data_IF_899895810255
#
_entry.id   IF_899895810255
#
_cell.length_a   1.000
_cell.length_b   1.000
_cell.length_c   1.000
_cell.angle_alpha   90.00
_cell.angle_beta   90.00
_cell.angle_gamma   90.00
#
_symmetry.space_group_name_H-M   'P 1'
#
loop_
_entity.id
_entity.type
_entity.pdbx_description
1 polymer ?
#
# COMPACT_ATOMS: atom_id res chain seq x y z
N UNK A 1 3.45 17.64 -8.93
CA UNK A 1 2.69 17.19 -7.65
C UNK A 1 1.92 15.54 -8.41
N UNK A 2 2.20 14.59 -7.90
CA UNK A 2 1.83 13.09 -8.02
C UNK A 2 0.40 13.52 -7.47
N UNK A 3 -0.75 13.00 -8.33
CA UNK A 3 -2.21 12.74 -8.04
C UNK A 3 -2.63 11.29 -7.39
N UNK A 4 -2.29 11.57 -5.83
CA UNK A 4 -2.55 10.64 -5.32
C UNK A 4 -3.76 9.98 -5.19
N UNK A 5 -4.68 10.79 -5.95
CA UNK A 5 -6.05 9.58 -6.11
C UNK A 5 -6.00 9.38 -7.49
N UNK A 6 -5.37 9.66 -8.44
CA UNK A 6 -4.91 8.62 -9.73
C UNK A 6 -4.00 7.66 -9.44
N UNK A 7 -3.08 7.93 -8.73
CA UNK A 7 -2.15 6.92 -8.63
C UNK A 7 -3.36 5.53 -7.83
N UNK A 8 -3.96 5.98 -6.61
CA UNK A 8 -4.48 4.97 -5.93
C UNK A 8 -5.61 4.27 -7.16
N UNK A 9 -6.38 5.00 -8.08
CA UNK A 9 -7.11 4.39 -8.66
C UNK A 9 -6.42 3.36 -9.67
N UNK A 10 -5.28 3.94 -9.98
CA UNK A 10 -4.49 3.04 -11.14
C UNK A 10 -4.21 1.25 -9.95
N UNK A 11 -3.59 1.96 -8.99
CA UNK A 11 -2.97 0.47 -8.16
C UNK A 11 -4.65 0.12 -8.10
N UNK A 12 -5.32 0.36 -7.68
CA UNK A 12 -6.58 -0.10 -7.12
C UNK A 12 -7.38 -1.20 -8.20
N UNK A 13 -7.36 -0.86 -9.58
CA UNK A 13 -7.47 -1.35 -11.01
C UNK A 13 -6.35 -2.38 -11.56
N UNK A 14 -5.06 -2.35 -11.03
CA UNK A 14 -4.36 -3.12 -11.24
C UNK A 14 -4.21 -4.32 -10.21
N UNK A 15 -4.65 -3.91 -8.99
CA UNK A 15 -5.26 -5.07 -7.77
C UNK A 15 -5.72 -5.93 -8.35
N UNK A 16 -7.45 -5.51 -8.74
CA UNK A 16 -8.53 -5.98 -8.69
C UNK A 16 -7.82 -6.78 -9.65
N UNK A 17 -7.05 -6.43 -10.71
CA UNK A 17 -7.04 -7.82 -11.69
C UNK A 17 -5.66 -8.92 -11.81
N UNK A 18 -5.23 -8.64 -10.31
CA UNK A 18 -3.78 -9.06 -10.22
C UNK A 18 -3.97 -10.58 -8.55
N UNK A 19 -5.25 -10.13 -7.95
CA UNK A 19 -5.62 -10.58 -6.84
C UNK A 19 -5.61 -11.65 -6.87
N UNK A 20 -6.29 -12.54 -7.94
CA UNK A 20 -6.72 -13.86 -8.23
C UNK A 20 -5.20 -14.90 -8.50
N UNK A 21 -4.56 -14.35 -9.32
CA UNK A 21 -2.83 -14.88 -9.66
C UNK A 21 -2.05 -14.40 -8.25
N UNK A 22 -2.12 -13.34 -7.61
CA UNK A 22 -1.25 -13.71 -6.20
C UNK A 22 -2.03 -14.67 -5.04
N UNK A 23 -3.18 -14.74 -4.82
CA UNK A 23 -3.89 -15.27 -4.36
C UNK A 23 -3.65 -17.32 -4.58
N UNK A 24 -3.31 -17.47 -6.07
CA UNK A 24 -3.24 -18.66 -6.36
C UNK A 24 -1.55 -19.41 -6.09
N UNK A 25 -1.02 -18.23 -6.00
CA UNK A 25 0.64 -17.98 -6.14
C UNK A 25 1.23 -18.27 -5.03
N UNK A 26 0.77 -17.75 -3.94
CA UNK A 26 0.69 -17.78 -2.62
C UNK A 26 1.79 -18.80 -2.30
N UNK A 27 2.90 -18.70 -1.49
CA UNK A 27 4.26 -19.66 -1.20
C UNK A 27 3.49 -20.25 0.66
N UNK A 28 2.87 -18.69 1.01
CA UNK A 28 2.89 -19.11 2.26
C UNK A 28 1.69 -18.99 2.66
N UNK A 29 0.85 -19.44 3.21
CA UNK A 29 -0.61 -18.71 4.36
C UNK A 29 -0.54 -17.40 4.72
N UNK A 30 -1.14 -16.85 4.91
CA UNK A 30 -1.43 -15.29 5.89
C UNK A 30 -1.07 -15.87 6.68
N UNK A 31 -0.26 -15.01 7.66
CA UNK A 31 0.36 -15.19 9.13
C UNK A 31 -1.41 -14.94 10.19
N UNK A 32 -1.81 -16.11 10.95
CA UNK A 32 -2.51 -15.68 11.72
C UNK A 32 -2.43 -14.52 12.97
N UNK A 33 -0.83 -13.84 13.07
CA UNK A 33 -1.02 -13.14 14.23
C UNK A 33 -1.28 -12.26 13.84
N UNK A 34 -1.71 -11.18 14.78
CA UNK A 34 -2.05 -10.23 15.50
C UNK A 34 -4.19 -9.71 14.74
N UNK A 35 -4.22 -8.83 14.88
CA UNK A 35 -5.39 -8.21 13.90
C UNK A 35 -5.85 -7.74 12.93
N UNK A 36 -6.79 -8.61 12.23
CA UNK A 36 -7.40 -8.24 10.84
C UNK A 36 -6.56 -7.07 10.63
N UNK A 37 -6.11 -6.78 9.39
CA UNK A 37 -5.82 -5.65 8.60
C UNK A 37 -6.62 -4.80 8.14
N UNK A 38 -6.86 -3.50 8.66
CA UNK A 38 -7.77 -2.51 8.20
C UNK A 38 -7.73 -2.08 6.80
N UNK A 39 -6.54 -2.19 6.25
CA UNK A 39 -6.03 -1.63 5.23
C UNK A 39 -6.30 -2.81 3.73
N UNK A 40 -6.88 -1.97 2.62
CA UNK A 40 -6.90 -3.00 1.40
C UNK A 40 -5.55 -2.93 0.78
N UNK A 41 -5.43 -4.17 0.50
CA UNK A 41 -3.70 -4.44 -0.10
C UNK A 41 -3.24 -2.82 -1.27
N UNK A 42 -4.94 -2.35 -2.10
CA UNK A 42 -4.40 -1.22 -3.26
C UNK A 42 -3.87 0.28 -2.16
N UNK A 43 -4.85 0.19 -0.93
CA UNK A 43 -4.11 1.40 0.08
C UNK A 43 -2.57 0.85 0.46
N UNK A 44 -2.24 -0.14 0.96
CA UNK A 44 -1.03 -0.32 1.41
C UNK A 44 0.18 -0.38 0.06
N UNK A 45 -0.52 -0.88 -1.18
CA UNK A 45 0.65 -0.70 -2.04
C UNK A 45 0.58 1.08 -2.48
N UNK A 46 -0.38 1.90 -2.48
CA UNK A 46 -0.26 2.81 -2.43
C UNK A 46 1.08 3.96 -1.62
N UNK A 47 0.79 3.56 -0.49
CA UNK A 47 1.29 4.01 0.76
C UNK A 47 2.83 3.39 0.80
N UNK A 48 3.26 2.44 0.40
CA UNK A 48 4.61 2.11 -0.01
C UNK A 48 5.24 3.18 -1.58
N UNK A 49 4.34 3.30 -2.57
CA UNK A 49 4.91 3.79 -3.52
C UNK A 49 5.74 5.29 -3.49
N UNK A 50 3.79 5.73 -2.59
CA UNK A 50 4.28 7.44 -1.84
C UNK A 50 5.76 7.77 -1.02
N UNK A 51 5.79 6.16 -0.09
CA UNK A 51 7.05 6.25 0.74
C UNK A 51 8.31 6.25 -0.37
N UNK A 52 8.33 4.92 -1.23
CA UNK A 52 9.56 5.21 -2.04
C UNK A 52 10.07 6.42 -2.70
N UNK A 53 9.04 7.27 -3.34
CA UNK A 53 8.79 8.10 -3.95
C UNK A 53 9.20 9.59 -3.38
N UNK A 54 9.08 9.31 -1.78
CA UNK A 54 9.75 10.66 -1.16
C UNK A 54 10.83 10.61 -0.61
N UNK A 55 12.03 9.72 -0.64
CA UNK A 55 13.16 9.88 -0.45
C UNK A 55 13.16 9.90 0.95
N UNK A 56 12.45 9.85 2.12
CA UNK A 56 12.73 9.98 3.07
C UNK A 56 12.96 8.22 4.05
N UNK A 57 14.38 8.30 4.45
CA UNK A 57 15.53 7.27 4.97
C UNK A 57 14.50 6.10 5.24
N UNK A 58 13.59 6.44 6.66
CA UNK A 58 12.66 5.73 7.54
C UNK A 58 11.54 6.07 6.76
N UNK A 59 10.34 4.91 6.96
CA UNK A 59 9.10 4.85 7.14
C UNK A 59 8.43 5.65 8.06
N UNK A 60 9.09 5.75 9.22
CA UNK A 60 8.40 6.38 10.81
C UNK A 60 8.13 8.06 10.39
N UNK A 61 9.62 8.49 9.88
CA UNK A 61 9.83 10.13 8.95
C UNK A 61 8.72 10.11 8.51
N UNK A 62 8.78 9.57 6.57
CA UNK A 62 7.29 9.49 6.22
C UNK A 62 5.91 9.59 6.79
N UNK A 63 5.76 9.08 7.63
CA UNK A 63 4.50 8.78 8.29
C UNK A 63 4.06 10.10 9.22
N UNK A 64 4.75 10.46 10.04
CA UNK A 64 4.82 11.62 10.76
C UNK A 64 4.72 13.05 10.06
N UNK A 65 5.24 12.96 8.35
CA UNK A 65 5.39 14.09 7.67
C UNK A 65 3.53 13.89 7.42
N UNK A 66 2.95 13.18 6.51
CA UNK A 66 1.90 12.34 6.10
C UNK A 66 0.99 13.27 7.35
N UNK A 67 1.24 12.49 8.46
CA UNK A 67 0.18 13.43 9.56
C UNK A 67 0.14 14.47 10.17
N UNK A 68 1.25 15.75 9.74
CA UNK A 68 1.10 16.96 9.79
C UNK A 68 0.13 17.39 8.95
N UNK A 69 0.58 17.03 7.54
CA UNK A 69 -0.98 17.26 6.78
C UNK A 69 -1.77 17.16 6.52
N UNK A 70 -2.90 16.43 7.55
CA UNK A 70 -3.93 16.57 7.64
C UNK A 70 -4.38 17.14 9.35
#
# INVERSE_FOLDING_TARGET
MLDVTKLFCSIDDFWKSFEDYWVKNQLIHKPSRGPTCKLSMSEIMTIMILFHQSNFRTFKHFYFFLQQDY
#
